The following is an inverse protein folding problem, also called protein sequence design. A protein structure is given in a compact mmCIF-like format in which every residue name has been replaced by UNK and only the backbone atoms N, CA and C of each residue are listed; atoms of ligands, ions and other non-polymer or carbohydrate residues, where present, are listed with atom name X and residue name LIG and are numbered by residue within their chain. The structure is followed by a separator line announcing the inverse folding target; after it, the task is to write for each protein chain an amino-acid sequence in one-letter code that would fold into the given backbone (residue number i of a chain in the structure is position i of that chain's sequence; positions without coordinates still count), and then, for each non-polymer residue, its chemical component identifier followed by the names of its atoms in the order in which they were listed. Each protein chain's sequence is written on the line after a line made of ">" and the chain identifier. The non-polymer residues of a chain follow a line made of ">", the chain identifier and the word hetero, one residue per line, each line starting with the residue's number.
data_IF_923141137295
#
_entry.id   IF_923141137295
#
_cell.length_a   1.000
_cell.length_b   1.000
_cell.length_c   1.000
_cell.angle_alpha   90.00
_cell.angle_beta   90.00
_cell.angle_gamma   90.00
#
_symmetry.space_group_name_H-M   'P 1'
#
loop_
_entity.id
_entity.type
_entity.pdbx_description
1 polymer ?
#
# COMPACT_ATOMS: atom_id res chain seq x y z
N UNK A 1 -6.58 -8.54 6.92
CA UNK A 1 -6.51 -7.49 7.26
C UNK A 1 -8.37 -6.93 7.87
N UNK A 2 -8.39 -6.04 8.47
CA UNK A 2 -9.62 -5.64 9.26
C UNK A 2 -10.14 -4.76 9.06
N UNK A 3 -11.31 -4.39 9.58
CA UNK A 3 -12.11 -2.60 8.97
C UNK A 3 -11.64 -2.17 9.75
N UNK A 4 -10.97 -2.12 11.13
CA UNK A 4 -10.03 -0.93 11.99
C UNK A 4 -9.02 -0.26 11.48
N UNK A 5 -8.04 -2.14 11.31
CA UNK A 5 -6.68 -1.52 10.12
C UNK A 5 -6.78 -0.79 9.26
N UNK A 6 -7.96 -0.80 8.19
CA UNK A 6 -7.90 -0.44 6.85
C UNK A 6 -8.47 1.37 7.38
N UNK A 7 -9.03 1.17 8.17
CA UNK A 7 -9.65 3.39 8.71
C UNK A 7 -8.48 3.36 9.32
N UNK A 8 -7.63 3.07 10.30
CA UNK A 8 -6.67 3.46 10.81
C UNK A 8 -5.86 3.92 9.48
N UNK A 9 -5.31 3.06 8.94
CA UNK A 9 -4.58 3.81 7.43
C UNK A 9 -4.89 4.52 7.11
N UNK A 10 -6.78 4.95 6.72
CA UNK A 10 -7.35 6.05 6.23
C UNK A 10 -7.13 7.34 7.14
N UNK A 11 -7.26 6.94 8.34
CA UNK A 11 -6.97 8.33 9.48
C UNK A 11 -5.61 8.83 9.44
N UNK A 12 -4.65 7.93 8.84
CA UNK A 12 -3.18 8.43 9.22
C UNK A 12 -3.50 9.80 8.06
N UNK A 13 -4.16 9.17 6.76
CA UNK A 13 -4.28 10.20 5.35
C UNK A 13 -4.53 11.44 5.44
N UNK A 14 -5.25 11.61 6.74
CA UNK A 14 -6.10 13.07 6.90
C UNK A 14 -7.08 12.98 6.11
N UNK A 15 -7.60 14.27 5.40
CA UNK A 15 -8.36 14.57 4.26
C UNK A 15 -7.97 14.52 2.96
N UNK A 16 -6.51 14.02 2.88
CA UNK A 16 -5.70 13.62 1.96
C UNK A 16 -6.28 12.41 0.85
N UNK A 17 -6.35 11.75 2.36
CA UNK A 17 -6.59 9.99 2.05
C UNK A 17 -6.16 9.27 1.08
N UNK A 18 -6.21 7.95 0.87
CA UNK A 18 -5.26 7.39 -0.45
C UNK A 18 -5.76 7.50 -2.06
N UNK A 19 -5.14 8.01 -2.82
CA UNK A 19 -5.49 7.88 -4.56
C UNK A 19 -5.13 6.98 -4.93
N UNK A 20 -6.08 6.66 -5.56
CA UNK A 20 -6.36 5.17 -6.18
C UNK A 20 -6.16 4.15 -5.62
N UNK A 21 -6.61 2.97 -6.62
CA UNK A 21 -6.47 1.52 -6.12
C UNK A 21 -5.17 1.29 -5.56
N UNK A 22 -4.43 0.94 -6.65
CA UNK A 22 -3.21 0.52 -7.04
C UNK A 22 -2.33 0.99 -5.88
N UNK A 23 -2.13 2.42 -5.42
CA UNK A 23 -1.43 2.73 -4.44
C UNK A 23 -1.79 2.32 -3.22
N UNK A 24 -3.45 1.71 -2.77
CA UNK A 24 -3.93 1.39 -1.44
C UNK A 24 -3.41 -0.05 -0.98
N UNK A 25 -3.10 -0.66 -2.41
CA UNK A 25 -2.72 -2.03 -2.60
C UNK A 25 -1.03 -2.35 -2.24
N UNK A 26 -1.16 -1.22 -2.78
CA UNK A 26 0.62 -0.83 -2.52
C UNK A 26 1.79 -0.84 -1.22
N UNK A 27 0.49 0.01 -0.83
CA UNK A 27 1.01 0.49 0.63
C UNK A 27 0.88 -0.50 1.82
N UNK A 28 -0.34 -1.14 1.53
CA UNK A 28 -1.06 -2.16 2.47
C UNK A 28 0.02 -3.46 2.30
N UNK A 29 0.99 -3.60 1.10
CA UNK A 29 1.73 -4.71 0.89
C UNK A 29 2.81 -4.48 1.67
N UNK A 30 3.45 -3.11 1.38
CA UNK A 30 4.56 -2.54 2.12
C UNK A 30 4.68 -2.72 3.56
N UNK A 31 3.72 -2.15 4.11
CA UNK A 31 3.06 -1.97 5.29
C UNK A 31 3.31 -3.69 6.25
N UNK A 32 2.99 -4.37 5.32
CA UNK A 32 2.92 -6.01 5.62
C UNK A 32 4.61 -6.17 5.90
N UNK A 33 4.87 -6.26 5.12
CA UNK A 33 6.81 -6.63 4.74
C UNK A 33 7.60 -5.82 5.36
N UNK A 34 7.06 -4.52 6.42
CA UNK A 34 7.68 -3.91 7.24
C UNK A 34 7.85 -4.60 8.62
N UNK A 35 6.59 -5.51 8.82
CA UNK A 35 6.50 -6.38 9.89
C UNK A 35 4.77 -6.15 10.22
N UNK A 36 4.26 -4.85 9.85
CA UNK A 36 2.59 -4.79 10.02
C UNK A 36 1.98 -5.85 10.00
N UNK A 37 1.16 -6.58 10.84
CA UNK A 37 0.75 -7.80 11.00
C UNK A 37 -1.03 -7.10 10.63
N UNK A 38 -1.00 -7.39 9.27
CA UNK A 38 -2.42 -7.09 8.61
C UNK A 38 -2.91 -8.52 7.75
N UNK A 39 -1.71 -9.74 7.53
CA UNK A 39 -2.69 -11.05 7.13
C UNK A 39 -3.65 -11.35 6.37
N UNK A 40 -2.51 -10.22 5.18
CA UNK A 40 -3.00 -10.21 3.56
C UNK A 40 -2.60 -11.18 2.97
N UNK A 41 -3.45 -12.04 1.72
CA UNK A 41 -2.65 -12.81 1.13
C UNK A 41 -2.13 -11.48 -0.25
N UNK A 42 -1.00 -12.25 -0.47
CA UNK A 42 -1.12 -11.34 -2.36
C UNK A 42 -0.40 -12.24 -3.04
N UNK A 43 -0.71 -11.75 -4.29
CA UNK A 43 -0.12 -12.54 -5.72
C UNK A 43 0.35 -11.35 -6.27
N UNK A 44 1.00 -11.83 -7.43
CA UNK A 44 1.32 -11.26 -8.47
C UNK A 44 0.78 -10.65 -9.57
N UNK A 45 0.03 -9.67 -10.10
CA UNK A 45 -0.81 -9.22 -11.02
C UNK A 45 0.03 -8.45 -11.45
N UNK A 46 -0.57 -7.38 -12.97
CA UNK A 46 -0.28 -7.37 -13.98
C UNK A 46 0.47 -5.58 -13.00
N UNK A 47 0.11 -5.16 -12.33
CA UNK A 47 0.62 -3.85 -11.36
C UNK A 47 1.29 -4.00 -10.20
N UNK A 48 1.76 -5.16 -10.22
CA UNK A 48 2.69 -5.91 -9.30
C UNK A 48 1.93 -6.40 -7.49
N UNK A 49 2.21 -6.81 -6.59
CA UNK A 49 1.62 -7.62 -5.80
C UNK A 49 0.15 -6.82 -5.90
N UNK A 50 -1.10 -8.03 -5.68
CA UNK A 50 -2.32 -7.59 -5.39
C UNK A 50 -2.79 -8.64 -4.47
N UNK A 51 -3.66 -7.87 -3.46
CA UNK A 51 -4.61 -9.16 -2.09
C UNK A 51 -6.07 -8.77 -2.40
N UNK A 52 -6.71 -10.00 -2.66
CA UNK A 52 -8.45 -9.69 -2.41
C UNK A 52 -8.93 -9.34 -1.76
N UNK A 53 -8.45 -10.10 0.00
CA UNK A 53 -9.02 -9.28 1.42
C UNK A 53 -8.81 -7.81 1.47
N UNK A 54 -7.96 -7.01 0.81
CA UNK A 54 -7.30 -5.74 0.42
C UNK A 54 -8.38 -5.58 -0.43
N UNK A 55 -9.32 -6.07 -0.86
CA UNK A 55 -10.21 -4.82 -2.59
C UNK A 55 -11.00 -5.49 -1.61
N UNK A 56 -11.90 -6.60 -0.97
CA UNK A 56 -13.22 -6.66 -0.15
C UNK A 56 -13.67 -5.69 0.86
N UNK A 57 -12.53 -5.88 1.50
CA UNK A 57 -12.53 -5.18 2.69
C UNK A 57 -12.88 -3.66 2.41
N UNK A 58 -12.53 -2.90 1.52
CA UNK A 58 -12.46 -1.44 0.84
C UNK A 58 -13.86 -1.85 0.44
N UNK A 59 -14.55 -2.73 -0.12
CA UNK A 59 -15.76 -2.70 -0.93
C UNK A 59 -16.86 -2.42 0.13
N UNK A 60 -16.49 -3.60 0.89
CA UNK A 60 -17.51 -3.70 2.63
C UNK A 60 -17.09 -2.07 3.35
N UNK A 61 -16.39 -1.88 3.18
CA UNK A 61 -16.42 -0.32 4.49
C UNK A 61 -17.42 0.89 3.33
N UNK A 62 -16.75 0.68 2.15
CA UNK A 62 -17.66 1.70 0.94
C UNK A 62 -19.47 1.71 1.37
N UNK A 63 -19.55 -0.35 0.89
CA UNK A 63 -21.70 -0.44 1.36
C UNK A 63 -21.65 0.13 2.79
N UNK A 64 -20.97 0.02 3.88
CA UNK A 64 -21.42 0.27 4.96
C UNK A 64 -21.40 1.97 5.53
N UNK A 65 -21.08 2.47 4.50
CA UNK A 65 -20.80 3.83 4.71
C UNK A 65 -19.83 4.76 5.81
N UNK A 66 -18.59 3.83 5.80
CA UNK A 66 -17.39 4.05 6.86
C UNK A 66 -16.64 4.63 6.28
N UNK A 67 -16.22 4.19 4.68
CA UNK A 67 -15.06 5.24 4.04
C UNK A 67 -15.92 5.57 2.78
N UNK A 68 -15.26 7.16 2.24
CA UNK A 68 -16.42 7.21 0.91
C UNK A 68 -14.86 6.92 -0.15
N UNK A 69 -15.31 6.23 -1.44
CA UNK A 69 -14.97 6.07 -2.52
C UNK A 69 -15.13 7.52 -3.62
N UNK A 70 -14.23 8.03 -4.22
CA UNK A 70 -14.41 9.49 -4.75
C UNK A 70 -14.14 8.74 -6.05
N UNK A 71 -14.56 9.24 -7.44
CA UNK A 71 -14.06 9.08 -8.40
C UNK A 71 -13.92 7.71 -9.41
N UNK A 72 -13.53 7.70 -10.53
CA UNK A 72 -13.64 6.60 -11.17
C UNK A 72 -14.40 6.71 -12.52
N UNK A 73 -14.76 5.58 -13.82
CA UNK A 73 -15.19 5.78 -15.08
C UNK A 73 -16.59 7.01 -14.69
N UNK A 74 -17.20 6.78 -13.87
CA UNK A 74 -19.09 7.28 -14.05
C UNK A 74 -18.67 8.62 -13.88
N UNK A 75 -17.75 9.47 -12.85
CA UNK A 75 -17.47 10.89 -12.55
C UNK A 75 -16.79 11.40 -13.72
N UNK A 76 -16.12 10.81 -14.70
CA UNK A 76 -15.05 11.50 -15.47
C UNK A 76 -13.60 12.26 -14.60
N UNK A 77 -13.87 11.58 -13.46
CA UNK A 77 -11.86 11.23 -12.43
C UNK A 77 -11.99 10.17 -12.59
N UNK A 78 -10.66 9.97 -13.75
CA UNK A 78 -10.18 8.40 -13.45
C UNK A 78 -9.55 7.97 -12.68
N UNK A 79 -9.33 8.74 -11.46
CA UNK A 79 -8.52 8.25 -10.18
C UNK A 79 -9.57 8.08 -9.58
N UNK A 80 -9.46 6.91 -8.23
CA UNK A 80 -10.34 6.07 -7.29
C UNK A 80 -9.73 7.53 -6.26
N UNK A 81 -10.42 7.77 -5.54
CA UNK A 81 -10.00 8.29 -4.10
C UNK A 81 -10.80 7.52 -2.77
N UNK A 82 -9.92 7.62 -1.55
CA UNK A 82 -10.72 6.81 -0.62
C UNK A 82 -10.45 7.48 0.62
N UNK A 83 -11.46 7.78 1.59
CA UNK A 83 -11.37 8.42 2.35
C UNK A 83 -12.51 8.25 3.69
N UNK A 84 -11.76 8.67 5.09
CA UNK A 84 -13.19 8.45 6.40
C UNK A 84 -13.99 8.95 5.89
N UNK A 85 -15.24 8.95 5.75
CA UNK A 85 -16.72 9.34 6.41
C UNK A 85 -16.36 10.18 7.48
N UNK A 86 -16.68 11.70 7.82
CA UNK A 86 -16.86 12.58 9.17
C UNK A 86 -17.03 11.82 10.78
N UNK A 87 -18.04 11.01 10.66
CA UNK A 87 -18.60 10.41 11.69
C UNK A 87 -18.04 8.75 12.40
N UNK A 88 -16.92 8.08 11.03
CA UNK A 88 -16.06 7.42 11.34
C UNK A 88 -14.37 7.91 11.84
N UNK A 89 -14.27 8.85 11.30
CA UNK A 89 -13.04 9.67 11.87
C UNK A 89 -13.17 10.24 13.11
N UNK A 90 -14.15 11.05 13.81
CA UNK A 90 -14.63 10.65 15.07
C UNK A 90 -14.54 9.70 15.73
N UNK A 91 -14.84 8.42 15.71
CA UNK A 91 -15.28 7.17 16.28
C UNK A 91 -13.72 6.68 16.36
N UNK A 92 -12.73 6.84 15.50
CA UNK A 92 -11.50 6.51 15.65
C UNK A 92 -10.39 7.26 15.92
N UNK A 93 -11.04 8.68 16.19
CA UNK A 93 -10.38 9.95 17.33
C UNK A 93 -10.20 9.30 18.67
N UNK A 94 -10.95 8.23 19.06
CA UNK A 94 -10.85 7.46 20.12
C UNK A 94 -10.67 6.20 20.36
N UNK A 95 -10.43 5.83 19.67
CA UNK A 95 -9.71 4.27 19.05
C UNK A 95 -8.06 3.88 18.90
N UNK A 96 -7.02 3.39 19.49
CA UNK A 96 -6.04 3.44 19.27
C UNK A 96 -5.86 1.91 18.61
N UNK A 97 -5.64 1.21 17.63
CA UNK A 97 -5.05 0.40 17.37
C UNK A 97 -3.56 0.20 17.62
N UNK A 98 -3.10 -0.24 18.29
CA UNK A 98 -2.10 0.41 19.38
C UNK A 98 -0.78 -1.01 18.40
N UNK A 99 -1.15 -1.56 17.87
CA UNK A 99 0.08 -2.19 17.27
C UNK A 99 0.15 -1.65 16.03
N UNK A 100 -0.74 -0.96 15.43
CA UNK A 100 -0.18 -0.38 14.08
C UNK A 100 0.44 0.98 14.10
N UNK A 101 0.50 1.61 15.07
CA UNK A 101 1.38 2.75 15.98
C UNK A 101 2.47 3.42 15.50
N UNK A 102 3.52 2.34 15.90
CA UNK A 102 4.62 2.03 14.77
C UNK A 102 4.95 1.69 13.79
N UNK A 103 3.69 1.99 12.99
CA UNK A 103 3.75 1.96 11.72
C UNK A 103 3.31 3.22 11.27
N UNK A 104 2.94 4.36 11.51
CA UNK A 104 2.05 5.54 11.48
C UNK A 104 3.27 6.87 10.24
N UNK A 105 4.05 6.72 11.09
CA UNK A 105 4.91 7.06 9.95
C UNK A 105 5.25 6.94 8.75
N UNK A 106 5.90 5.43 8.72
CA UNK A 106 5.78 4.76 7.72
C UNK A 106 4.83 5.18 6.63
N UNK A 107 3.38 4.50 6.92
CA UNK A 107 1.93 4.06 6.75
C UNK A 107 2.09 5.77 5.92
N UNK A 108 1.81 7.04 6.76
CA UNK A 108 2.07 8.11 5.90
C UNK A 108 2.76 8.77 4.96
N UNK A 109 4.18 8.50 4.88
CA UNK A 109 5.14 8.21 4.15
C UNK A 109 5.54 7.76 2.85
N UNK A 110 4.72 6.23 2.77
CA UNK A 110 4.17 5.36 1.88
C UNK A 110 3.17 6.07 1.10
N UNK A 111 1.70 6.63 1.65
CA UNK A 111 0.78 6.99 0.64
C UNK A 111 0.85 8.64 -0.02
N UNK A 112 2.03 9.17 0.24
CA UNK A 112 2.77 10.17 -0.87
C UNK A 112 3.90 10.09 -1.46
N UNK A 113 3.99 8.74 -1.32
CA UNK A 113 5.51 8.29 -2.42
C UNK A 113 4.84 7.87 -4.00
N UNK A 114 5.83 7.92 -4.92
CA UNK A 114 5.67 8.32 -6.09
C UNK A 114 4.66 6.78 -6.42
N UNK A 115 3.99 6.52 -7.43
CA UNK A 115 2.93 5.88 -7.28
C UNK A 115 3.97 4.81 -8.74
N UNK A 116 4.87 5.06 -9.60
CA UNK A 116 5.76 4.02 -10.00
C UNK A 116 6.78 3.20 -8.82
N UNK A 117 7.12 4.49 -8.08
CA UNK A 117 8.24 3.92 -7.40
C UNK A 117 7.52 2.55 -6.43
N UNK A 118 6.34 3.06 -5.81
CA UNK A 118 5.81 1.73 -4.88
C UNK A 118 5.26 0.67 -5.97
N UNK A 119 5.04 0.62 -6.68
CA UNK A 119 4.49 -0.36 -7.55
C UNK A 119 5.95 -1.03 -8.24
N UNK A 120 6.72 -0.54 -8.65
CA UNK A 120 8.22 -1.41 -8.74
C UNK A 120 8.58 -1.96 -7.42
N UNK A 121 8.63 -0.97 -6.85
CA UNK A 121 9.71 -1.41 -5.23
C UNK A 121 8.43 -2.49 -4.27
N UNK A 122 7.14 -2.38 -4.52
CA UNK A 122 6.69 -3.38 -4.02
C UNK A 122 6.96 -4.62 -4.97
N UNK A 123 7.09 -4.66 -6.33
CA UNK A 123 7.43 -5.71 -7.32
C UNK A 123 8.87 -6.20 -7.00
N UNK A 124 9.77 -5.39 -7.00
CA UNK A 124 10.82 -5.92 -5.92
C UNK A 124 11.10 -6.70 -4.87
N UNK A 125 10.11 -6.36 -3.98
CA UNK A 125 10.41 -6.65 -2.95
C UNK A 125 9.21 -8.39 -2.48
N UNK A 126 8.70 -8.02 -3.43
CA UNK A 126 7.56 -9.76 -4.06
C UNK A 126 8.62 -10.77 -3.97
N UNK A 127 9.57 -10.26 -5.26
CA UNK A 127 10.79 -11.61 -5.70
C UNK A 127 11.55 -11.44 -4.54
N UNK A 128 11.67 -10.42 -4.34
CA UNK A 128 12.81 -10.80 -3.03
C UNK A 128 12.51 -11.47 -1.56
N UNK A 129 11.12 -11.51 -1.35
CA UNK A 129 10.20 -12.52 -0.47
C UNK A 129 10.67 -14.28 -0.84
N UNK A 130 11.02 -14.15 -2.37
CA UNK A 130 11.02 -15.83 -2.76
C UNK A 130 12.48 -16.37 -2.78
N UNK A 131 13.40 -14.90 -3.50
CA UNK A 131 14.84 -15.38 -3.54
C UNK A 131 15.92 -14.82 -2.43
N UNK A 132 15.72 -14.13 -1.41
CA UNK A 132 16.31 -13.34 -1.01
C UNK A 132 17.75 -12.94 -1.23
N UNK A 133 17.48 -12.60 -2.75
CA UNK A 133 18.23 -11.67 -3.55
C UNK A 133 18.04 -10.32 -3.87
N UNK A 134 18.81 -9.45 -3.64
CA UNK A 134 18.31 -8.09 -4.28
C UNK A 134 18.53 -7.46 -5.70
N UNK A 135 19.80 -8.40 -6.59
CA UNK A 135 19.83 -8.38 -7.35
C UNK A 135 19.04 -9.31 -8.30
N UNK A 136 18.66 -10.49 -8.02
CA UNK A 136 18.12 -11.15 -8.97
C UNK A 136 16.34 -10.62 -8.70
N UNK A 137 16.05 -10.17 -7.86
CA UNK A 137 14.42 -9.47 -7.24
C UNK A 137 14.59 -8.37 -8.59
N UNK A 138 15.70 -7.57 -8.05
CA UNK A 138 15.49 -6.30 -9.28
C UNK A 138 15.18 -6.58 -10.86
N UNK A 139 16.22 -8.12 -11.02
CA UNK A 139 16.09 -7.91 -12.46
C UNK A 139 14.67 -9.09 -12.65
N UNK A 140 14.46 -9.84 -12.09
CA UNK A 140 13.10 -10.24 -12.24
C UNK A 140 11.69 -9.15 -12.31
N UNK A 141 11.67 -8.00 -11.60
CA UNK A 141 11.02 -6.76 -11.23
C UNK A 141 10.73 -5.91 -12.65
N UNK A 142 12.23 -5.86 -13.15
CA UNK A 142 12.20 -4.79 -14.09
C UNK A 142 11.52 -5.63 -15.34
N UNK A 143 12.30 -7.08 -15.48
CA UNK A 143 11.87 -7.64 -16.24
C UNK A 143 10.29 -7.75 -16.67
N UNK A 144 9.85 -8.34 -15.47
CA UNK A 144 8.08 -8.55 -15.40
C UNK A 144 7.41 -7.11 -16.02
N UNK A 145 8.17 -5.89 -15.55
CA UNK A 145 7.58 -4.61 -15.56
C UNK A 145 7.85 -3.99 -16.83
N UNK A 146 9.31 -4.68 -18.02
CA UNK A 146 9.80 -4.24 -18.85
C UNK A 146 10.20 -3.09 -18.96
N UNK A 147 11.13 -2.62 -18.11
CA UNK A 147 12.13 -1.71 -17.54
C UNK A 147 13.47 -1.70 -17.79
N UNK A 148 14.36 -0.60 -17.64
CA UNK A 148 15.33 -1.12 -17.74
C UNK A 148 15.91 -0.81 -16.27
N UNK A 149 17.03 -1.94 -15.02
CA UNK A 149 17.22 -2.21 -14.32
C UNK A 149 18.20 -1.13 -13.46
N UNK A 150 19.12 -0.54 -14.99
CA UNK A 150 20.06 0.76 -14.63
C UNK A 150 19.63 1.57 -14.52
N UNK A 151 18.59 2.09 -15.11
CA UNK A 151 17.46 3.05 -14.66
C UNK A 151 17.66 3.90 -13.67
N UNK A 152 17.50 5.21 -13.33
CA UNK A 152 17.52 5.87 -12.04
C UNK A 152 15.77 5.66 -10.95
N UNK A 153 14.96 5.64 -12.10
CA UNK A 153 13.96 5.32 -11.48
C UNK A 153 13.84 3.51 -10.67
N UNK A 154 14.37 3.07 -11.37
CA UNK A 154 14.08 1.50 -10.88
C UNK A 154 15.13 0.91 -9.46
N UNK A 155 15.95 1.89 -9.52
CA UNK A 155 17.09 2.11 -7.94
C UNK A 155 16.76 2.92 -7.80
N UNK A 156 16.22 3.77 -7.44
CA UNK A 156 15.20 4.62 -6.81
C UNK A 156 13.80 3.37 -5.92
N UNK A 157 13.35 2.48 -6.34
CA UNK A 157 12.26 1.90 -6.29
C UNK A 157 13.20 0.44 -5.42
N UNK A 158 13.91 0.03 -6.12
CA UNK A 158 15.19 -0.68 -5.25
C UNK A 158 15.70 -0.15 -3.63
N UNK A 159 15.99 1.13 -3.50
CA UNK A 159 16.19 1.79 -1.98
C UNK A 159 15.15 1.95 -1.36
N UNK A 160 13.83 1.97 -1.88
CA UNK A 160 12.87 1.99 -1.09
C UNK A 160 12.06 0.41 -0.73
N UNK A 161 12.31 -0.42 -1.20
CA UNK A 161 12.14 -2.11 -1.24
C UNK A 161 13.00 -2.41 0.15
N UNK A 162 14.73 -1.84 -0.12
CA UNK A 162 15.45 -2.30 1.15
C UNK A 162 15.10 -1.63 2.58
N UNK A 163 14.70 -0.29 2.38
CA UNK A 163 14.45 0.61 3.20
C UNK A 163 13.08 -0.20 4.02
N UNK A 164 12.14 -0.86 3.29
CA UNK A 164 11.44 -1.04 3.67
C UNK A 164 11.81 -2.53 4.55
N UNK A 165 12.38 -3.14 4.20
CA UNK A 165 12.95 -4.73 5.01
C UNK A 165 14.24 -3.95 6.26
N UNK A 166 14.67 -3.10 6.11
CA UNK A 166 15.73 -2.60 7.48
C UNK A 166 14.68 -1.88 8.33
N UNK A 167 13.06 -1.58 8.05
CA UNK A 167 11.87 -1.51 9.49
C UNK A 167 11.63 -2.76 10.15
N UNK A 168 11.66 -4.09 9.73
CA UNK A 168 11.69 -5.60 10.37
C UNK A 168 12.70 -5.53 11.38
N UNK A 169 13.90 -5.11 11.11
CA UNK A 169 15.18 -5.40 12.64
C UNK A 169 14.77 -4.99 13.22
N UNK A 170 14.43 -3.84 13.58
CA UNK A 170 13.69 -2.98 14.90
C UNK A 170 12.60 -3.26 15.94
#
# INVERSE_FOLDING_TARGET
>A
MNRLQLATLLFWTGDDGIQGRKRLQKVVFLLQQAGCQLECQFTLHHFGPYSRDVADICDEMVAAGLIQEDGGPQTGVMQYKYQLKPQTREMLSQISEEQMTKFQKLGTSLTKENLWSLELGSTILYFYGQANNWTDALSKACDFKRVDSADKKSLEALELAKRIVSQVAI
#
